data_IF_212168822280
#
_entry.id   IF_212168822280
#
_cell.length_a   1.000
_cell.length_b   1.000
_cell.length_c   1.000
_cell.angle_alpha   90.00
_cell.angle_beta   90.00
_cell.angle_gamma   90.00
#
_symmetry.space_group_name_H-M   'P 1'
#
loop_
_entity.id
_entity.type
_entity.pdbx_description
1 polymer ?
#
# COMPACT_ATOMS: atom_id res chain seq x y z
N UNK A 1 6.38 15.53 13.09
CA UNK A 1 6.15 16.49 14.33
C UNK A 1 6.89 17.81 13.79
N UNK A 2 8.26 17.47 13.48
CA UNK A 2 8.97 18.67 12.79
C UNK A 2 8.37 18.78 10.92
N UNK A 3 8.48 17.59 10.65
CA UNK A 3 8.07 17.88 9.07
C UNK A 3 6.83 18.58 9.14
N UNK A 4 6.03 18.29 9.98
CA UNK A 4 4.62 18.93 9.68
C UNK A 4 4.39 20.33 9.66
N UNK A 5 5.38 20.34 10.99
CA UNK A 5 5.42 22.11 10.81
C UNK A 5 6.30 22.76 9.78
N UNK A 6 6.81 22.00 9.36
CA UNK A 6 7.95 22.59 7.79
C UNK A 6 7.12 22.97 6.88
N UNK A 7 5.69 22.40 6.36
CA UNK A 7 4.73 21.97 5.57
C UNK A 7 4.81 21.09 4.75
N UNK A 8 6.29 20.09 5.27
CA UNK A 8 5.99 18.85 4.45
C UNK A 8 4.58 17.92 3.88
N UNK A 9 4.85 17.83 3.32
CA UNK A 9 3.22 17.18 2.94
C UNK A 9 2.82 15.72 3.16
N UNK A 10 4.05 15.13 3.16
CA UNK A 10 3.88 13.52 3.15
C UNK A 10 5.41 12.95 3.60
N UNK A 11 4.60 11.48 4.45
CA UNK A 11 6.05 10.86 5.15
C UNK A 11 5.16 9.44 4.59
N UNK A 12 5.94 8.73 4.66
CA UNK A 12 6.04 6.88 3.80
C UNK A 12 6.88 6.35 4.98
N UNK A 13 6.38 5.45 5.35
CA UNK A 13 6.27 4.25 6.32
C UNK A 13 6.66 3.00 5.44
N UNK A 14 7.83 2.28 5.33
CA UNK A 14 7.66 1.10 4.54
C UNK A 14 7.76 -0.10 5.39
N UNK A 15 6.77 -1.26 4.76
CA UNK A 15 7.13 -2.15 5.40
C UNK A 15 8.31 -3.92 4.99
N UNK A 16 8.65 -4.06 5.95
CA UNK A 16 9.57 -5.10 6.11
C UNK A 16 9.98 -5.74 6.55
N UNK A 17 10.41 -7.22 6.78
CA UNK A 17 10.05 -8.79 7.78
C UNK A 17 11.48 -9.14 7.39
N UNK A 18 11.89 -10.00 8.63
CA UNK A 18 12.98 -10.65 8.70
C UNK A 18 14.59 -10.05 8.57
N UNK A 19 14.73 -9.13 7.89
CA UNK A 19 15.52 -8.17 7.89
C UNK A 19 16.55 -7.68 8.91
N UNK A 20 17.30 -8.39 9.64
CA UNK A 20 17.89 -8.15 10.69
C UNK A 20 19.03 -6.56 10.72
N UNK A 21 19.51 -6.56 9.71
CA UNK A 21 20.42 -5.24 9.53
C UNK A 21 19.93 -4.15 8.10
N UNK A 22 18.60 -4.57 7.95
CA UNK A 22 18.28 -2.89 6.80
C UNK A 22 16.88 -2.31 7.25
N UNK A 23 16.20 -3.06 7.95
CA UNK A 23 14.80 -2.35 8.43
C UNK A 23 13.87 -3.09 9.47
N UNK A 24 13.27 -2.59 10.48
CA UNK A 24 12.63 -3.52 10.96
C UNK A 24 11.42 -2.81 11.43
N UNK A 25 10.89 -2.21 10.35
CA UNK A 25 9.14 -1.40 9.98
C UNK A 25 8.29 -2.99 9.68
N UNK A 26 7.98 -3.60 10.69
CA UNK A 26 7.25 -4.57 10.17
C UNK A 26 5.98 -4.52 10.41
N UNK A 27 5.47 -3.24 11.24
CA UNK A 27 3.81 -3.15 11.18
C UNK A 27 4.05 -1.14 11.30
N UNK A 28 3.60 -1.19 9.95
CA UNK A 28 3.78 0.21 9.64
C UNK A 28 2.67 0.77 10.12
N UNK A 29 1.57 0.59 9.93
CA UNK A 29 0.22 1.85 10.37
C UNK A 29 0.80 1.59 12.08
N UNK A 30 1.05 0.92 13.05
CA UNK A 30 1.26 1.26 14.13
C UNK A 30 2.20 2.40 14.41
N UNK A 31 3.53 2.70 13.86
CA UNK A 31 4.03 3.92 13.43
C UNK A 31 3.38 4.81 13.12
N UNK A 32 2.30 4.84 11.97
CA UNK A 32 2.05 5.63 11.38
C UNK A 32 0.59 6.27 11.96
N UNK A 33 -0.42 5.27 12.92
CA UNK A 33 -0.93 5.77 13.81
C UNK A 33 -0.87 6.48 14.72
N UNK A 34 0.41 6.44 15.48
CA UNK A 34 1.44 7.57 16.66
C UNK A 34 1.27 8.92 15.76
N UNK A 35 2.13 8.46 14.89
CA UNK A 35 2.30 9.97 13.81
C UNK A 35 1.28 10.66 13.91
N UNK A 36 0.43 10.39 13.46
CA UNK A 36 -1.21 10.34 13.48
C UNK A 36 -1.95 11.25 14.71
N UNK A 37 -1.79 10.74 15.48
CA UNK A 37 -1.94 11.53 16.71
C UNK A 37 -1.06 12.83 17.18
N UNK A 38 0.03 12.97 17.14
CA UNK A 38 1.27 13.84 16.94
C UNK A 38 1.13 14.65 15.66
N UNK A 39 0.56 14.63 14.85
CA UNK A 39 0.70 15.72 13.35
C UNK A 39 -0.33 16.17 13.56
N UNK A 40 -0.77 17.41 12.03
CA UNK A 40 -1.81 17.69 12.24
C UNK A 40 -2.20 18.00 10.32
N UNK A 41 -1.57 17.90 9.95
CA UNK A 41 -1.47 18.38 7.88
C UNK A 41 -0.89 17.15 7.21
N UNK A 42 0.32 16.74 7.76
CA UNK A 42 1.33 15.83 7.02
C UNK A 42 0.34 14.23 6.60
N UNK A 43 0.16 14.00 5.55
CA UNK A 43 -0.25 12.71 5.01
C UNK A 43 0.68 12.01 5.32
N UNK A 44 -0.14 10.23 5.37
CA UNK A 44 0.25 9.05 6.36
C UNK A 44 0.83 8.39 5.63
N UNK A 45 1.77 7.97 4.75
CA UNK A 45 1.83 7.19 3.69
C UNK A 45 2.25 5.74 3.94
N UNK A 46 1.65 4.47 3.87
CA UNK A 46 2.26 3.45 2.96
C UNK A 46 3.35 3.41 2.21
N UNK A 47 4.64 2.99 2.51
CA UNK A 47 5.35 3.09 1.22
C UNK A 47 6.23 1.88 0.97
N UNK A 48 5.78 0.63 1.31
CA UNK A 48 4.43 0.20 1.12
C UNK A 48 3.51 -1.03 2.00
N UNK A 49 2.54 -1.23 1.92
CA UNK A 49 1.81 -2.58 2.08
C UNK A 49 2.34 -3.38 1.42
N UNK A 50 3.04 -4.92 1.40
CA UNK A 50 2.92 -5.72 0.96
C UNK A 50 1.81 -6.80 0.43
N UNK A 51 0.93 -6.60 -0.39
CA UNK A 51 -0.80 -6.78 -0.60
C UNK A 51 -0.42 -7.98 -1.29
N UNK A 52 0.48 -8.85 -1.56
CA UNK A 52 0.43 -10.52 -1.48
C UNK A 52 -0.16 -10.62 -0.23
N UNK A 53 -1.29 -11.66 -0.13
CA UNK A 53 -2.59 -12.57 0.55
C UNK A 53 -1.55 -13.79 1.69
N UNK A 54 -0.33 -13.62 1.53
CA UNK A 54 0.65 -14.69 2.28
C UNK A 54 1.03 -13.64 3.22
N UNK A 55 1.33 -12.56 2.94
CA UNK A 55 2.18 -11.25 3.77
C UNK A 55 1.14 -11.11 4.37
N UNK A 56 -0.23 -10.54 3.42
CA UNK A 56 -1.42 -9.64 4.15
C UNK A 56 -2.46 -9.97 3.69
N UNK A 57 -3.37 -10.63 4.74
CA UNK A 57 -4.89 -10.95 3.89
C UNK A 57 -5.26 -9.67 3.39
N UNK A 58 -6.18 -9.73 2.64
CA UNK A 58 -7.01 -8.39 2.18
C UNK A 58 -7.75 -7.55 3.11
N UNK A 59 -8.36 -8.72 3.58
CA UNK A 59 -9.40 -7.86 4.53
C UNK A 59 -8.30 -6.99 5.68
N UNK A 60 -7.24 -7.73 6.28
CA UNK A 60 -6.98 -6.96 7.07
C UNK A 60 -5.97 -5.73 6.77
N UNK A 61 -5.77 -6.05 5.28
CA UNK A 61 -5.21 -4.29 4.50
C UNK A 61 -6.09 -3.64 4.35
N UNK A 62 -7.48 -3.92 4.18
CA UNK A 62 -8.82 -2.93 3.93
C UNK A 62 -9.13 -2.47 5.20
N UNK A 63 -9.14 -3.40 6.63
CA UNK A 63 -9.29 -2.63 7.80
C UNK A 63 -8.24 -1.45 8.32
N UNK A 64 -7.37 -2.37 8.32
CA UNK A 64 -6.11 -1.09 8.73
C UNK A 64 -5.74 -0.05 8.04
N UNK A 65 -5.94 0.20 6.70
CA UNK A 65 -6.37 1.02 5.81
C UNK A 65 -7.33 1.88 6.23
N UNK A 66 -8.30 1.84 6.16
CA UNK A 66 -9.43 2.24 6.70
C UNK A 66 -9.34 2.88 7.65
N UNK A 67 -8.92 1.72 9.15
CA UNK A 67 -8.68 2.81 10.89
C UNK A 67 -7.92 3.62 10.52
N UNK A 68 -6.59 3.37 9.72
CA UNK A 68 -5.49 5.02 9.68
C UNK A 68 -6.48 6.18 8.98
N UNK A 69 -6.97 5.34 8.20
CA UNK A 69 -8.21 6.75 7.31
C UNK A 69 -8.99 7.79 8.19
N UNK A 70 -9.63 6.56 9.34
CA UNK A 70 -10.33 7.53 10.04
C UNK A 70 -9.75 7.77 11.30
N UNK A 71 -8.58 7.82 11.55
CA UNK A 71 -8.28 7.93 13.10
C UNK A 71 -7.12 9.46 12.57
N UNK A 72 -6.90 9.67 11.48
CA UNK A 72 -5.70 10.35 10.77
C UNK A 72 -7.00 11.32 10.33
N UNK A 73 -8.58 11.47 10.40
CA UNK A 73 -9.39 12.08 9.43
C UNK A 73 -8.66 12.31 8.47
N UNK A 74 -8.68 11.50 7.27
CA UNK A 74 -8.51 11.54 5.97
C UNK A 74 -6.84 11.78 5.40
N UNK A 75 -5.87 11.32 6.24
CA UNK A 75 -4.85 11.72 5.91
C UNK A 75 -3.83 10.71 5.23
N UNK A 76 -4.56 9.16 5.60
CA UNK A 76 -3.93 8.46 5.17
C UNK A 76 -3.57 8.56 3.64
N UNK A 77 -2.28 7.24 3.35
CA UNK A 77 -2.21 6.88 1.80
C UNK A 77 -1.88 5.54 1.77
N UNK A 78 -2.64 5.22 0.88
CA UNK A 78 -2.62 3.27 0.71
C UNK A 78 -1.25 2.90 -0.62
N UNK A 79 -0.35 2.97 -0.22
CA UNK A 79 0.65 2.10 -0.85
C UNK A 79 0.81 0.86 -1.28
N UNK A 80 1.24 0.50 -2.68
CA UNK A 80 1.13 -0.94 -2.32
C UNK A 80 2.20 -1.22 -3.11
N UNK A 81 2.72 -2.97 -2.87
CA UNK A 81 3.34 -3.39 -3.77
C UNK A 81 3.80 -4.90 -3.61
N UNK A 82 4.54 -5.38 -4.36
CA UNK A 82 5.35 -7.21 -4.49
C UNK A 82 6.12 -7.54 -3.72
N UNK A 83 6.80 -6.48 -2.85
CA UNK A 83 7.57 -7.53 -2.11
C UNK A 83 9.13 -7.53 -3.06
N UNK A 84 10.33 -6.96 -2.47
CA UNK A 84 11.43 -7.26 -3.75
C UNK A 84 12.38 -8.43 -2.74
N UNK A 85 12.24 -8.61 -1.68
CA UNK A 85 13.34 -9.62 -0.73
C UNK A 85 13.07 -10.92 -1.04
N UNK A 86 13.93 -11.52 -1.27
CA UNK A 86 14.16 -12.98 -1.32
C UNK A 86 13.94 -13.86 0.24
N UNK A 87 14.46 -13.07 1.28
CA UNK A 87 14.13 -13.56 2.79
C UNK A 87 13.05 -13.10 2.86
N UNK A 88 12.41 -12.34 2.73
CA UNK A 88 10.69 -11.87 3.11
C UNK A 88 9.79 -12.91 2.42
N UNK A 89 10.21 -13.17 1.27
CA UNK A 89 9.55 -13.61 0.49
C UNK A 89 9.52 -15.09 1.22
N UNK A 90 10.75 -16.43 1.23
CA UNK A 90 10.72 -16.96 1.59
C UNK A 90 10.24 -17.28 3.05
N UNK A 91 10.12 -16.01 3.87
CA UNK A 91 9.13 -16.23 5.11
C UNK A 91 7.89 -16.48 4.97
N UNK A 92 7.24 -15.86 3.96
CA UNK A 92 5.97 -15.77 3.99
C UNK A 92 5.19 -16.80 2.83
N UNK A 93 6.82 -18.00 2.66
CA UNK A 93 6.05 -19.05 1.32
C UNK A 93 5.73 -18.39 0.16
N UNK A 94 6.09 -17.46 -0.75
CA UNK A 94 6.29 -16.99 -1.90
C UNK A 94 7.18 -16.65 -2.92
N UNK A 95 6.65 -17.66 -3.65
CA UNK A 95 7.54 -18.17 -4.98
C UNK A 95 7.48 -16.76 -5.78
N UNK A 96 8.97 -16.42 -6.14
CA UNK A 96 9.04 -14.89 -6.89
C UNK A 96 8.61 -15.01 -8.38
N UNK A 97 8.13 -15.61 -9.27
CA UNK A 97 7.21 -15.71 -9.93
C UNK A 97 5.56 -15.65 -9.75
N UNK A 98 5.57 -15.60 -8.19
CA UNK A 98 3.86 -15.79 -7.81
C UNK A 98 3.71 -14.15 -7.26
N UNK A 99 4.55 -13.36 -7.28
CA UNK A 99 4.86 -12.09 -5.85
C UNK A 99 3.49 -11.14 -6.80
N UNK A 100 3.95 -11.13 -8.49
CA UNK A 100 3.25 -9.52 -8.70
C UNK A 100 1.47 -10.43 -8.96
N UNK A 101 0.78 -11.59 -9.27
CA UNK A 101 -0.27 -12.35 -9.79
C UNK A 101 -0.56 -12.29 -7.97
N UNK A 102 0.10 -12.57 -6.85
CA UNK A 102 -0.43 -12.82 -5.82
C UNK A 102 -0.91 -11.07 -5.01
N UNK A 103 -0.14 -10.11 -5.79
CA UNK A 103 -0.04 -8.71 -4.84
C UNK A 103 -1.21 -7.70 -5.97
N UNK A 104 -1.70 -8.43 -7.23
CA UNK A 104 -2.89 -7.76 -8.18
C UNK A 104 -3.96 -8.34 -7.59
N UNK A 105 -4.43 -9.56 -7.14
CA UNK A 105 -5.51 -10.40 -6.62
C UNK A 105 -5.46 -9.65 -5.16
N UNK A 106 -4.77 -9.53 -4.49
CA UNK A 106 -4.50 -8.82 -2.87
C UNK A 106 -5.53 -7.67 -2.74
N UNK A 107 -4.56 -6.86 -3.86
CA UNK A 107 -4.82 -5.41 -3.94
C UNK A 107 -6.51 -5.24 -4.24
N UNK A 108 -6.85 -6.10 -5.52
CA UNK A 108 -7.91 -6.22 -5.87
C UNK A 108 -9.03 -5.76 -5.05
N UNK A 109 -9.01 -7.21 -4.10
CA UNK A 109 -10.06 -7.75 -3.05
C UNK A 109 -9.82 -6.73 -1.84
N UNK A 110 -8.67 -5.95 -2.19
CA UNK A 110 -8.67 -5.30 -0.20
C UNK A 110 -9.36 -3.83 -0.80
N UNK A 111 -9.18 -3.46 -2.22
CA UNK A 111 -10.17 -1.91 -2.77
C UNK A 111 -11.66 -2.70 -2.89
N UNK A 112 -11.77 -3.47 -2.73
CA UNK A 112 -13.70 -3.99 -3.07
C UNK A 112 -13.85 -4.53 -1.88
N UNK A 113 -13.02 -4.64 -0.42
CA UNK A 113 -13.41 -4.68 0.78
C UNK A 113 -13.65 -3.03 1.21
N UNK A 114 -13.10 -2.08 0.95
CA UNK A 114 -13.42 -0.72 1.10
C UNK A 114 -14.24 -0.29 0.17
N UNK A 115 -14.20 -0.69 -0.70
CA UNK A 115 -15.64 0.10 -1.68
C UNK A 115 -17.07 -0.55 -1.50
N UNK A 116 -17.08 -1.87 -1.70
CA UNK A 116 -18.31 -2.85 -1.98
C UNK A 116 -19.13 -2.35 -0.36
N UNK A 117 -20.35 -1.85 -0.36
CA UNK A 117 -21.34 -2.16 0.82
C UNK A 117 -22.72 -2.57 -0.10
N UNK A 118 -23.17 -3.81 -0.16
CA UNK A 118 -22.41 -5.03 0.42
C UNK A 118 -21.19 -5.78 -0.28
N UNK A 119 -20.16 -6.37 0.41
CA UNK A 119 -18.99 -6.53 -0.30
C UNK A 119 -19.72 -8.23 -0.47
N UNK A 120 -19.37 -8.68 -1.69
CA UNK A 120 -20.41 -9.61 -2.73
C UNK A 120 -19.68 -11.01 -2.50
N UNK A 121 -18.49 -11.30 -1.97
CA UNK A 121 -16.89 -12.10 -1.94
C UNK A 121 -16.55 -12.03 -3.02
N UNK A 122 -15.28 -13.03 -2.92
CA UNK A 122 -14.32 -13.06 -4.09
C UNK A 122 -13.57 -14.72 -4.14
N UNK A 123 -13.80 -15.40 -5.19
CA UNK A 123 -13.23 -16.49 -5.47
C UNK A 123 -11.80 -16.68 -6.30
N UNK A 124 -10.78 -16.75 -5.03
CA UNK A 124 -9.50 -16.14 -6.04
C UNK A 124 -8.70 -17.53 -5.92
N UNK A 125 -7.42 -17.19 -6.70
CA UNK A 125 -6.58 -18.12 -6.62
C UNK A 125 -5.57 -17.96 -5.33
N UNK A 126 -5.23 -17.80 -5.00
CA UNK A 126 -4.43 -17.37 -3.79
C UNK A 126 -4.80 -16.92 -2.50
N UNK A 127 -6.38 -16.32 -2.93
CA UNK A 127 -6.90 -16.15 -1.78
C UNK A 127 -9.11 -16.25 -2.00
N UNK A 128 -9.73 -16.88 -1.08
CA UNK A 128 -11.16 -16.85 -1.71
C UNK A 128 -11.52 -15.89 -0.02
N UNK A 129 -12.79 -15.31 -0.41
CA UNK A 129 -13.44 -14.29 0.89
C UNK A 129 -15.17 -14.76 0.23
N UNK A 130 -15.60 -15.08 1.60
CA UNK A 130 -17.03 -15.18 1.81
C UNK A 130 -17.81 -13.96 1.47
N UNK A 131 -19.08 -13.83 1.14
CA UNK A 131 -19.71 -12.51 0.77
C UNK A 131 -20.06 -11.91 2.52
N UNK A 132 -19.37 -11.05 2.84
CA UNK A 132 -19.17 -10.36 3.82
C UNK A 132 -18.34 -9.22 4.41
N UNK A 133 -19.28 -8.07 4.53
CA UNK A 133 -19.03 -6.68 4.29
C UNK A 133 -17.49 -6.60 5.41
N UNK A 134 -16.40 -5.99 5.09
CA UNK A 134 -15.13 -5.38 5.47
C UNK A 134 -15.59 -4.37 6.56
N UNK A 135 -15.17 -4.14 7.88
CA UNK A 135 -15.31 -2.87 8.44
C UNK A 135 -14.38 -2.47 9.37
N UNK A 136 -13.91 -0.98 9.46
CA UNK A 136 -14.66 0.21 8.81
C UNK A 136 -14.82 0.36 8.00
N UNK A 137 -15.26 1.19 7.27
CA UNK A 137 -14.53 1.93 5.87
C UNK A 137 -14.05 2.98 5.66
N UNK A 138 -13.05 3.33 4.98
CA UNK A 138 -12.44 4.34 5.08
C UNK A 138 -12.91 5.59 5.08
N UNK A 139 -12.88 6.90 5.68
CA UNK A 139 -13.67 8.32 5.62
C UNK A 139 -13.44 8.96 4.10
N UNK A 140 -11.92 8.69 3.42
CA UNK A 140 -11.83 9.38 2.11
C UNK A 140 -12.54 8.06 1.35
N UNK A 141 -12.90 8.95 -0.14
CA UNK A 141 -13.56 7.84 -1.33
C UNK A 141 -13.24 7.81 -2.39
N UNK A 142 -13.04 7.40 -3.34
CA UNK A 142 -13.54 5.66 -2.57
C UNK A 142 -13.09 5.06 -1.92
N UNK A 143 -11.56 5.63 -1.84
CA UNK A 143 -10.88 4.70 -0.58
C UNK A 143 -9.68 6.12 -0.22
N UNK A 144 -8.68 5.43 0.03
CA UNK A 144 -7.71 6.41 0.74
C UNK A 144 -6.55 6.32 -0.39
N UNK A 145 -6.09 7.82 -0.86
CA UNK A 145 -5.67 7.72 -2.24
C UNK A 145 -4.39 6.35 -2.41
N UNK A 146 -4.22 5.68 -3.70
CA UNK A 146 -3.66 4.68 -4.27
C UNK A 146 -2.41 5.06 -4.96
N UNK A 147 -1.23 4.06 -4.34
CA UNK A 147 0.02 4.14 -4.87
C UNK A 147 0.77 2.83 -5.06
N UNK A 148 1.45 3.12 -6.06
CA UNK A 148 2.30 1.71 -6.37
C UNK A 148 3.65 1.75 -6.43
N UNK A 149 4.39 0.53 -5.81
CA UNK A 149 5.91 0.86 -6.11
C UNK A 149 6.19 0.47 -7.36
N UNK A 150 7.03 0.84 -7.65
CA UNK A 150 7.51 0.72 -9.49
C UNK A 150 8.93 1.55 -9.64
N UNK A 151 9.82 0.09 -9.92
CA UNK A 151 11.07 0.81 -10.99
C UNK A 151 11.25 0.51 -12.26
N UNK A 152 10.15 0.20 -12.88
CA UNK A 152 10.46 -0.51 -14.01
C UNK A 152 9.49 0.45 -14.68
N UNK A 153 9.76 0.53 -16.79
CA UNK A 153 8.29 1.49 -17.21
C UNK A 153 7.51 0.89 -17.38
N UNK A 154 7.12 -0.30 -17.13
CA UNK A 154 6.13 -0.98 -17.52
C UNK A 154 4.74 -0.87 -16.28
N UNK A 155 5.74 -0.72 -14.98
CA UNK A 155 4.41 -0.70 -13.85
C UNK A 155 4.22 1.21 -13.73
N UNK A 156 5.17 1.75 -14.01
CA UNK A 156 4.97 3.47 -14.45
C UNK A 156 3.88 3.77 -15.29
N UNK A 157 3.93 2.94 -16.85
CA UNK A 157 3.05 2.73 -17.35
C UNK A 157 1.49 2.55 -17.02
N UNK A 158 1.08 1.07 -16.06
CA UNK A 158 0.75 0.48 -15.25
C UNK A 158 0.01 2.01 -14.53
N UNK A 159 0.44 2.47 -13.90
CA UNK A 159 0.23 3.40 -12.63
C UNK A 159 -0.46 4.52 -13.54
N UNK A 160 0.21 5.04 -14.37
CA UNK A 160 -0.80 5.98 -15.32
C UNK A 160 -2.03 5.49 -16.02
N UNK A 161 -2.18 4.74 -16.39
CA UNK A 161 -3.33 3.83 -17.44
C UNK A 161 -4.52 3.65 -16.04
N UNK A 162 -4.18 3.29 -14.80
CA UNK A 162 -5.29 3.09 -13.68
C UNK A 162 -5.66 4.25 -13.09
N UNK A 163 -4.56 5.30 -13.31
CA UNK A 163 -5.07 6.96 -12.24
C UNK A 163 -5.01 6.96 -10.98
N UNK A 164 -3.05 5.66 -10.87
CA UNK A 164 -3.17 5.77 -9.43
C UNK A 164 -1.30 6.02 -9.05
N UNK A 165 -1.34 6.83 -8.02
CA UNK A 165 0.23 7.15 -7.63
C UNK A 165 1.30 6.34 -7.98
N UNK A 166 2.86 6.72 -8.19
CA UNK A 166 3.75 6.16 -8.62
C UNK A 166 4.90 6.58 -7.44
N UNK A 167 5.04 5.46 -6.46
CA UNK A 167 6.48 5.73 -5.92
C UNK A 167 7.63 4.64 -6.74
N UNK A 168 8.43 5.83 -7.19
CA UNK A 168 9.63 5.50 -7.72
C UNK A 168 10.91 5.35 -6.73
N UNK A 169 11.68 4.59 -7.08
CA UNK A 169 13.33 4.94 -6.51
C UNK A 169 13.23 6.22 -7.54
N UNK A 170 14.27 7.07 -6.85
CA UNK A 170 15.27 8.26 -7.90
C UNK A 170 16.14 7.72 -8.36
N UNK A 171 16.45 7.13 -9.42
CA UNK A 171 16.92 7.14 -10.60
C UNK A 171 17.26 7.59 -11.86
N UNK A 172 15.88 8.01 -12.02
CA UNK A 172 14.93 9.08 -13.44
C UNK A 172 16.31 10.11 -12.91
N UNK A 173 17.13 10.75 -13.67
CA UNK A 173 17.75 12.00 -13.97
C UNK A 173 16.44 12.99 -14.37
N UNK A 174 16.02 14.47 -14.78
CA UNK A 174 14.98 15.04 -15.14
C UNK A 174 14.99 15.05 -16.74
N UNK A 175 16.15 14.73 -17.50
CA UNK A 175 16.38 14.33 -18.92
C UNK A 175 16.13 13.27 -19.06
N UNK A 176 15.91 12.19 -18.56
CA UNK A 176 15.68 10.95 -18.70
C UNK A 176 13.87 10.28 -18.34
N UNK A 177 13.69 11.81 -17.14
CA UNK A 177 12.18 11.51 -17.11
C UNK A 177 10.95 12.01 -18.31
N UNK A 178 11.65 12.91 -19.25
CA UNK A 178 11.13 13.21 -20.42
C UNK A 178 11.06 12.22 -21.49
N UNK A 179 11.63 11.23 -21.21
CA UNK A 179 11.76 10.18 -22.48
C UNK A 179 10.91 9.12 -21.81
N UNK A 180 10.46 9.48 -21.12
CA UNK A 180 8.73 8.29 -20.59
C UNK A 180 7.32 9.02 -20.48
N UNK A 181 7.63 10.89 -20.57
CA UNK A 181 5.93 11.58 -20.80
C UNK A 181 5.40 11.92 -22.08
N UNK A 182 6.15 11.17 -23.44
CA UNK A 182 5.42 11.52 -24.32
C UNK A 182 4.15 10.76 -25.41
#
# INVERSE_FOLDING_TARGET
ELADQLGIEYVWEVEHHFLEEYSHSSAPEVFLAACSQRTKQIRLGHGIILTAPHYNHPARTAERVAMLDLVSNGRAEFGSGESGSMAEMGGYHIDPPLKRPMWREGLEIALRCMTETPFTGYEGTYVSMPPRNVVPKPVQKPHPPLWVACSRRETILLAAQAGIGALTFAFIDPEEARTWVR
#
